data_IF_748046773267
#
_entry.id   IF_748046773267
#
_cell.length_a   1.000
_cell.length_b   1.000
_cell.length_c   1.000
_cell.angle_alpha   90.00
_cell.angle_beta   90.00
_cell.angle_gamma   90.00
#
_symmetry.space_group_name_H-M   'P 1'
#
loop_
_entity.id
_entity.type
_entity.pdbx_description
1 polymer ?
#
# COMPACT_ATOMS: atom_id res chain seq x y z
N UNK A 1 9.23 1.61 9.13
CA UNK A 1 9.95 2.47 7.60
C UNK A 1 10.21 3.73 8.30
N UNK A 2 11.32 4.44 8.63
CA UNK A 2 11.89 5.89 9.19
C UNK A 2 11.34 6.99 8.03
N UNK A 3 11.62 6.15 7.24
CA UNK A 3 12.47 7.58 5.91
C UNK A 3 10.66 8.01 5.31
N UNK A 4 9.31 6.94 5.03
CA UNK A 4 8.46 7.48 5.04
C UNK A 4 7.60 8.17 5.88
N UNK A 5 7.77 7.89 6.96
CA UNK A 5 7.32 8.82 8.20
C UNK A 5 7.99 10.48 8.85
N UNK A 6 9.35 10.30 8.35
CA UNK A 6 10.05 11.60 8.32
C UNK A 6 9.95 12.64 7.07
N UNK A 7 10.11 12.38 5.81
CA UNK A 7 9.34 12.88 4.59
C UNK A 7 7.86 13.43 4.60
N UNK A 8 6.74 12.74 5.40
CA UNK A 8 5.51 13.48 5.17
C UNK A 8 5.05 13.64 6.49
N UNK A 9 5.87 13.72 7.64
CA UNK A 9 4.71 13.73 8.71
C UNK A 9 3.91 12.56 9.59
N UNK A 10 3.56 11.97 8.79
CA UNK A 10 2.77 10.62 9.01
C UNK A 10 3.11 9.29 9.40
N UNK A 11 2.38 8.74 10.15
CA UNK A 11 2.77 7.41 10.48
C UNK A 11 2.49 6.74 9.20
N UNK A 12 3.10 5.35 9.01
CA UNK A 12 2.99 4.47 7.67
C UNK A 12 1.55 4.13 7.40
N UNK A 13 0.79 3.69 8.57
CA UNK A 13 -0.70 3.24 8.75
C UNK A 13 -1.22 4.88 8.06
N UNK A 14 -1.03 5.85 8.62
CA UNK A 14 -1.88 6.67 8.48
C UNK A 14 -1.84 7.10 6.71
N UNK A 15 -0.66 6.96 6.61
CA UNK A 15 -0.18 7.34 4.86
C UNK A 15 -0.97 6.19 4.41
N UNK A 16 -0.99 5.38 4.35
CA UNK A 16 -1.54 3.92 3.31
C UNK A 16 -2.69 4.00 3.88
N UNK A 17 -3.65 4.13 5.15
CA UNK A 17 -5.37 4.56 4.77
C UNK A 17 -5.35 5.48 3.82
N UNK A 18 -4.68 7.48 3.92
CA UNK A 18 -5.23 7.64 3.18
C UNK A 18 -4.94 7.74 1.71
N UNK A 19 -3.70 7.28 1.55
CA UNK A 19 -3.70 7.44 -0.19
C UNK A 19 -3.74 6.26 -0.91
N UNK A 20 -4.34 5.12 -0.09
CA UNK A 20 -4.77 3.65 -0.39
C UNK A 20 -5.88 3.00 -0.24
N UNK A 21 -5.73 2.83 1.57
CA UNK A 21 -7.18 2.29 1.59
C UNK A 21 -8.11 2.94 1.43
N UNK A 22 -8.39 3.99 1.88
CA UNK A 22 -9.82 5.06 1.52
C UNK A 22 -9.73 5.01 0.52
N UNK A 23 -9.47 5.13 -0.67
CA UNK A 23 -9.69 5.58 -2.14
C UNK A 23 -9.77 3.53 -2.74
N UNK A 24 -9.60 2.38 -1.87
CA UNK A 24 -9.59 1.20 -2.58
C UNK A 24 -10.91 0.65 -1.71
N UNK A 25 -11.56 1.67 -0.81
CA UNK A 25 -13.05 1.56 0.11
C UNK A 25 -12.37 0.09 0.95
N UNK A 26 -10.81 0.17 1.73
CA UNK A 26 -10.95 -0.89 3.05
C UNK A 26 -11.03 -0.17 3.81
N UNK A 27 -11.87 -0.59 4.36
CA UNK A 27 -12.29 0.23 5.92
C UNK A 27 -12.04 -0.88 7.38
N UNK A 28 -11.70 -1.68 6.71
CA UNK A 28 -11.00 -3.50 8.28
C UNK A 28 -9.61 -3.28 7.79
N UNK A 29 -8.62 -2.53 8.30
CA UNK A 29 -7.81 -2.80 7.98
C UNK A 29 -6.76 -2.72 9.22
N UNK A 30 -5.88 -3.55 9.32
CA UNK A 30 -5.01 -3.73 10.83
C UNK A 30 -3.13 -4.03 10.67
N UNK A 31 -2.38 -2.92 10.85
CA UNK A 31 -1.23 -2.81 10.88
C UNK A 31 -0.60 -3.32 11.85
N UNK A 32 0.22 -4.17 12.16
CA UNK A 32 0.96 -4.71 13.62
C UNK A 32 1.97 -3.00 13.78
N UNK A 33 2.17 -2.53 15.27
CA UNK A 33 3.15 -1.36 15.12
C UNK A 33 4.01 -2.17 16.29
N UNK A 34 5.17 -1.58 16.96
CA UNK A 34 5.92 -1.98 17.89
C UNK A 34 5.11 -1.31 19.14
N UNK A 35 6.27 -1.33 20.28
CA UNK A 35 6.00 -0.96 21.55
C UNK A 35 5.97 0.53 20.99
N UNK A 36 6.84 1.29 19.82
CA UNK A 36 6.86 2.27 20.00
C UNK A 36 5.69 3.54 19.03
N UNK A 37 4.73 2.30 18.32
CA UNK A 37 3.24 2.85 17.76
C UNK A 37 4.36 2.74 16.27
N UNK A 38 5.33 2.38 15.75
CA UNK A 38 6.21 2.72 14.23
C UNK A 38 5.63 1.28 13.88
N UNK A 39 5.04 1.47 12.32
CA UNK A 39 4.58 0.02 11.48
C UNK A 39 5.86 -0.17 10.53
N UNK A 40 6.59 -1.16 10.80
CA UNK A 40 7.57 -1.03 10.10
C UNK A 40 7.52 -1.19 8.75
N UNK A 41 6.60 -1.59 8.07
CA UNK A 41 6.01 -1.26 6.65
C UNK A 41 6.54 -2.45 5.55
N UNK A 42 6.87 -3.80 6.29
CA UNK A 42 7.08 -4.80 5.46
C UNK A 42 6.54 -5.96 5.69
N UNK A 43 5.85 -6.38 7.33
CA UNK A 43 5.02 -7.13 7.49
C UNK A 43 3.73 -6.45 8.02
N UNK A 44 2.82 -7.62 8.81
CA UNK A 44 2.06 -7.38 9.84
C UNK A 44 1.09 -6.98 9.83
N UNK A 45 0.68 -6.09 7.96
CA UNK A 45 -0.37 -6.23 7.55
C UNK A 45 -1.72 -7.43 7.70
N UNK A 46 -2.99 -6.46 8.08
CA UNK A 46 -4.13 -7.78 8.14
C UNK A 46 -5.36 -6.99 7.08
N UNK A 47 -5.79 -8.05 6.04
CA UNK A 47 -6.71 -7.08 5.63
C UNK A 47 -7.82 -8.70 5.19
N UNK A 48 -9.13 -7.91 4.70
CA UNK A 48 -10.23 -9.07 4.38
C UNK A 48 -9.40 -9.85 2.82
N UNK A 49 -9.63 -10.92 2.85
CA UNK A 49 -9.70 -11.38 1.84
C UNK A 49 -9.57 -10.50 0.24
N UNK A 50 -11.08 -10.12 0.23
CA UNK A 50 -11.61 -9.07 -0.15
C UNK A 50 -11.21 -8.20 -0.73
N UNK A 51 -10.72 -7.24 0.90
CA UNK A 51 -9.23 -5.77 0.50
C UNK A 51 -8.29 -6.48 0.03
N UNK A 52 -7.91 -7.38 0.09
CA UNK A 52 -6.44 -8.19 -0.46
C UNK A 52 -6.39 -8.47 -2.03
N UNK A 53 -7.76 -8.86 -2.51
CA UNK A 53 -8.24 -8.79 -4.23
C UNK A 53 -8.06 -7.25 -4.75
N UNK A 54 -8.78 -6.25 -4.34
CA UNK A 54 -8.44 -5.46 -4.43
C UNK A 54 -7.37 -4.68 -5.22
N UNK A 55 -6.22 -4.79 -4.16
CA UNK A 55 -4.70 -4.60 -4.04
C UNK A 55 -4.48 -5.31 -5.60
N UNK A 56 -4.59 -6.64 -5.90
CA UNK A 56 -4.23 -7.13 -7.01
C UNK A 56 -4.86 -6.91 -8.52
N UNK A 57 -6.43 -6.41 -8.47
CA UNK A 57 -7.23 -5.73 -9.33
C UNK A 57 -6.51 -4.35 -9.67
N UNK A 58 -6.37 -3.71 -8.74
CA UNK A 58 -5.92 -2.11 -9.04
C UNK A 58 -4.12 -2.38 -9.22
N UNK A 59 -3.28 -3.81 -9.50
CA UNK A 59 -2.17 -3.78 -10.18
C UNK A 59 -2.76 -4.53 -11.68
N UNK A 60 -3.86 -4.70 -11.82
CA UNK A 60 -4.16 -5.50 -12.97
C UNK A 60 -4.77 -4.27 -14.02
N UNK A 61 -5.12 -3.38 -12.87
CA UNK A 61 -5.55 -1.87 -13.92
C UNK A 61 -4.73 -1.02 -13.87
N UNK A 62 -3.29 -1.37 -14.47
CA UNK A 62 -2.29 0.01 -13.99
C UNK A 62 -2.09 0.84 -12.78
N UNK A 63 -2.78 0.03 -11.52
CA UNK A 63 -2.49 1.32 -10.89
C UNK A 63 -3.86 2.22 -10.78
N UNK A 64 -4.51 2.00 -11.46
CA UNK A 64 -5.67 3.05 -11.47
C UNK A 64 -6.90 2.43 -10.78
N UNK A 65 -8.03 2.81 -9.81
CA UNK A 65 -9.09 2.48 -9.29
C UNK A 65 -10.48 3.54 -9.92
N UNK A 66 -11.39 3.13 -10.38
CA UNK A 66 -12.08 3.64 -10.99
C UNK A 66 -11.67 4.69 -12.04
N UNK A 67 -12.13 6.01 -12.04
CA UNK A 67 -11.11 7.00 -12.69
C UNK A 67 -10.07 7.36 -12.31
N UNK A 68 -9.65 7.46 -11.05
CA UNK A 68 -8.56 7.69 -10.41
C UNK A 68 -6.90 6.89 -10.10
N UNK A 69 -6.23 7.81 -10.62
CA UNK A 69 -5.00 6.88 -10.34
C UNK A 69 -3.89 7.05 -9.22
N UNK A 70 -3.72 5.62 -8.68
CA UNK A 70 -3.48 5.73 -7.14
C UNK A 70 -2.47 5.33 -6.97
N UNK A 71 -1.64 4.42 -7.68
CA UNK A 71 -0.09 4.71 -8.44
C UNK A 71 0.10 4.22 -9.18
N UNK A 72 1.17 5.27 -9.85
CA UNK A 72 1.65 5.31 -11.36
C UNK A 72 1.55 4.47 -12.47
N UNK A 73 1.31 4.42 -13.28
CA UNK A 73 1.32 3.12 -14.26
C UNK A 73 2.48 2.75 -14.63
N UNK A 74 3.50 3.61 -14.66
CA UNK A 74 4.89 3.12 -14.54
C UNK A 74 5.76 2.84 -13.39
N UNK A 75 5.22 2.94 -12.58
CA UNK A 75 5.61 2.15 -11.01
C UNK A 75 4.96 0.88 -11.15
N UNK A 76 3.77 0.48 -11.53
CA UNK A 76 3.31 -0.86 -11.62
C UNK A 76 3.91 -1.48 -12.43
N UNK A 77 4.22 -0.78 -13.62
CA UNK A 77 4.93 -1.93 -14.46
C UNK A 77 6.59 -2.45 -14.83
N UNK A 78 7.40 -1.37 -13.73
CA UNK A 78 8.39 -1.44 -13.09
C UNK A 78 8.50 -2.29 -12.16
N UNK A 79 7.69 -2.57 -10.70
CA UNK A 79 7.15 -3.06 -9.82
C UNK A 79 7.49 -4.71 -10.03
N UNK A 80 7.01 -4.70 -11.28
CA UNK A 80 6.35 -6.20 -11.61
C UNK A 80 7.90 -7.13 -12.73
N UNK A 81 8.46 -6.05 -12.76
CA UNK A 81 9.59 -6.56 -13.68
C UNK A 81 10.95 -7.31 -13.21
N UNK A 82 11.17 -8.59 -13.25
CA UNK A 82 12.03 -9.06 -12.73
C UNK A 82 13.52 -8.12 -12.51
N UNK A 83 13.69 -7.96 -11.34
CA UNK A 83 15.12 -7.47 -10.82
C UNK A 83 16.30 -8.15 -10.64
N UNK A 84 16.16 -9.05 -10.56
CA UNK A 84 17.61 -10.24 -10.61
C UNK A 84 17.07 -11.60 -11.65
N UNK A 85 17.38 -12.37 -12.55
CA UNK A 85 17.69 -13.13 -12.90
C UNK A 85 18.65 -14.75 -11.88
N UNK A 86 18.38 -15.00 -11.05
CA UNK A 86 18.54 -16.52 -10.49
C UNK A 86 18.72 -17.67 -11.81
#
# INVERSE_FOLDING_TARGET
MQTLQKATGMSTYDFAKKHLFQPLNIEDSYWYSDGQGIHNGGDGLRLTSRDIAKLGLLYLQGGQWQEKQIVSAAWVQESIHPKFRT
#
